data_IF_508213590806
#
_entry.id   IF_508213590806
#
_cell.length_a   1.000
_cell.length_b   1.000
_cell.length_c   1.000
_cell.angle_alpha   90.00
_cell.angle_beta   90.00
_cell.angle_gamma   90.00
#
_symmetry.space_group_name_H-M   'P 1'
#
loop_
_entity.id
_entity.type
_entity.pdbx_description
1 polymer ?
#
# COMPACT_ATOMS: atom_id res chain seq x y z
N UNK A 1 -3.07 -14.90 18.24
CA UNK A 1 -4.45 -14.25 18.26
C UNK A 1 -4.69 -13.94 16.37
N UNK A 2 -4.09 -12.54 15.85
CA UNK A 2 -4.53 -12.39 14.34
C UNK A 2 -3.72 -13.35 12.96
N UNK A 3 -2.43 -13.99 13.89
CA UNK A 3 -1.40 -15.26 12.79
C UNK A 3 -1.92 -16.19 12.92
N UNK A 4 -2.64 -16.93 14.07
CA UNK A 4 -3.82 -18.44 14.29
C UNK A 4 -4.97 -18.04 13.40
N UNK A 5 -5.29 -16.99 13.10
CA UNK A 5 -6.73 -16.71 12.51
C UNK A 5 -5.69 -16.54 10.90
N UNK A 6 -5.03 -16.85 10.68
CA UNK A 6 -4.87 -17.05 9.37
C UNK A 6 -4.87 -18.10 8.60
N UNK A 7 -4.50 -18.86 9.33
CA UNK A 7 -4.69 -20.31 9.11
C UNK A 7 -6.12 -21.12 8.83
N UNK A 8 -7.39 -20.13 9.21
CA UNK A 8 -7.99 -20.73 9.46
C UNK A 8 -8.99 -21.17 7.96
N UNK A 9 -9.74 -21.60 7.54
CA UNK A 9 -10.81 -21.23 6.05
C UNK A 9 -12.06 -20.76 6.35
N UNK A 10 -12.75 -20.67 7.38
CA UNK A 10 -13.76 -19.79 7.81
C UNK A 10 -13.26 -18.46 7.62
N UNK A 11 -11.80 -18.03 8.19
CA UNK A 11 -11.66 -16.50 8.06
C UNK A 11 -11.15 -16.47 6.67
N UNK A 12 -10.27 -16.98 5.93
CA UNK A 12 -9.91 -16.83 4.70
C UNK A 12 -11.55 -16.58 3.74
N UNK A 13 -12.75 -17.48 3.82
CA UNK A 13 -13.95 -17.31 3.26
C UNK A 13 -14.47 -15.71 3.31
N UNK A 14 -14.65 -15.75 4.74
CA UNK A 14 -14.97 -14.14 4.81
C UNK A 14 -14.11 -13.10 4.30
N UNK A 15 -12.90 -13.07 4.42
CA UNK A 15 -12.00 -12.03 3.72
C UNK A 15 -11.54 -12.22 1.94
N UNK A 16 -11.78 -13.02 1.65
CA UNK A 16 -12.06 -13.66 0.09
C UNK A 16 -12.60 -12.30 -0.80
N UNK A 17 -13.94 -11.59 -0.79
CA UNK A 17 -14.66 -10.71 -1.37
C UNK A 17 -13.52 -9.74 -1.06
N UNK A 18 -12.91 -9.09 0.36
CA UNK A 18 -12.01 -8.11 0.31
C UNK A 18 -10.99 -8.31 -0.41
N UNK A 19 -10.20 -9.21 -0.46
CA UNK A 19 -8.92 -9.83 -1.15
C UNK A 19 -8.70 -9.46 -2.51
N UNK A 20 -9.76 -10.40 -2.76
CA UNK A 20 -10.17 -10.07 -4.76
C UNK A 20 -10.28 -9.02 -5.01
N UNK A 21 -10.78 -8.14 -4.36
CA UNK A 21 -11.01 -6.87 -4.60
C UNK A 21 -9.37 -5.83 -4.88
N UNK A 22 -8.65 -6.21 -3.63
CA UNK A 22 -7.31 -5.61 -4.16
C UNK A 22 -6.38 -6.23 -4.99
N UNK A 23 -6.55 -7.86 -5.03
CA UNK A 23 -5.97 -8.27 -6.57
C UNK A 23 -6.35 -7.57 -8.03
N UNK A 24 -7.52 -8.14 -8.15
CA UNK A 24 -8.69 -7.31 -9.41
C UNK A 24 -8.03 -5.80 -9.56
N UNK A 25 -7.40 -4.67 -8.21
CA UNK A 25 -7.18 -3.52 -8.56
C UNK A 25 -5.34 -3.97 -8.78
N UNK A 26 -4.77 -4.53 -8.31
CA UNK A 26 -3.21 -5.57 -8.44
C UNK A 26 -3.10 -5.43 -10.22
N UNK A 27 -4.04 -6.47 -10.69
CA UNK A 27 -4.34 -7.25 -12.03
C UNK A 27 -3.54 -8.04 -11.83
N UNK A 28 -3.42 -9.08 -13.03
CA UNK A 28 -3.37 -10.53 -12.87
C UNK A 28 -1.36 -10.96 -12.88
N UNK A 29 -0.70 -9.60 -13.51
CA UNK A 29 0.49 -9.39 -13.99
C UNK A 29 1.27 -9.69 -12.58
N UNK A 30 0.65 -9.32 -11.36
CA UNK A 30 1.06 -9.04 -9.84
C UNK A 30 0.35 -10.05 -9.11
N UNK A 31 0.24 -11.07 -8.99
CA UNK A 31 -0.83 -12.22 -8.28
C UNK A 31 0.44 -12.54 -6.92
N UNK A 32 -0.81 -11.65 -5.73
CA UNK A 32 -0.54 -12.33 -4.03
C UNK A 32 -1.16 -12.95 -3.92
N UNK A 33 -1.02 -13.59 -2.99
CA UNK A 33 -1.08 -14.95 -2.00
C UNK A 33 -1.86 -14.01 -1.20
N UNK A 34 -3.13 -15.20 -0.67
CA UNK A 34 -3.88 -14.72 0.32
C UNK A 34 -3.06 -14.22 2.07
N UNK A 35 -1.88 -14.52 2.34
CA UNK A 35 -1.41 -14.17 3.54
C UNK A 35 -1.06 -12.25 3.03
N UNK A 36 -0.25 -12.20 1.87
CA UNK A 36 0.43 -10.97 1.36
C UNK A 36 -1.15 -10.20 1.32
N UNK A 37 -2.00 -10.60 0.39
CA UNK A 37 -3.56 -9.68 0.80
C UNK A 37 -3.91 -9.44 1.85
N UNK A 38 -3.49 -10.13 2.76
CA UNK A 38 -4.24 -10.35 4.17
C UNK A 38 -3.30 -8.97 4.85
N UNK A 39 -2.39 -8.93 4.43
CA UNK A 39 -1.27 -7.86 5.42
C UNK A 39 -1.45 -6.39 5.02
N UNK A 40 -1.62 -6.65 3.34
CA UNK A 40 -2.20 -5.21 3.04
C UNK A 40 -3.52 -4.76 3.29
N UNK A 41 -4.81 -5.78 3.50
CA UNK A 41 -5.80 -5.24 4.96
C UNK A 41 -5.30 -4.54 5.32
N UNK A 42 -4.63 -5.10 6.42
CA UNK A 42 -4.09 -5.14 8.03
C UNK A 42 -3.15 -4.39 8.36
N UNK A 43 -3.17 -2.73 7.31
CA UNK A 43 -1.81 -2.03 7.00
C UNK A 43 -1.17 -2.07 8.07
N UNK A 44 -1.79 -1.73 9.22
CA UNK A 44 -1.20 -0.91 10.34
C UNK A 44 -0.99 -2.37 11.40
N UNK A 45 -1.20 -4.03 11.43
CA UNK A 45 -1.23 -4.56 12.31
C UNK A 45 0.60 -5.40 12.46
N UNK A 46 1.03 -4.65 11.78
CA UNK A 46 2.74 -5.27 11.97
C UNK A 46 2.91 -6.30 12.36
N UNK A 47 2.11 -7.69 10.65
CA UNK A 47 2.41 -9.05 10.75
C UNK A 47 3.86 -9.18 10.07
N UNK A 48 3.96 -10.66 10.07
CA UNK A 48 5.40 -11.29 10.08
C UNK A 48 4.61 -11.96 8.61
N UNK A 49 4.94 -11.64 7.45
CA UNK A 49 4.80 -12.08 6.15
C UNK A 49 5.98 -13.09 5.31
N UNK A 50 5.59 -14.10 4.69
CA UNK A 50 6.67 -15.11 4.65
C UNK A 50 7.01 -14.51 2.95
N UNK A 51 8.76 -14.68 2.85
CA UNK A 51 8.37 -13.40 1.89
C UNK A 51 9.24 -14.30 0.43
N UNK A 52 9.58 -15.37 0.74
CA UNK A 52 10.09 -16.46 0.09
C UNK A 52 10.00 -17.90 0.15
N UNK A 53 9.46 -19.04 -0.40
CA UNK A 53 10.03 -20.29 -0.72
C UNK A 53 11.23 -20.85 -0.95
N UNK A 54 11.96 -20.83 0.13
CA UNK A 54 13.37 -21.26 -0.28
C UNK A 54 13.66 -22.23 -1.40
N UNK A 55 14.28 -22.52 -1.93
CA UNK A 55 14.89 -23.68 -2.99
C UNK A 55 14.78 -24.68 -2.03
N UNK A 56 13.89 -25.64 -2.64
CA UNK A 56 14.36 -26.98 -1.77
C UNK A 56 15.68 -27.33 -1.48
N UNK A 57 15.98 -27.57 -0.31
CA UNK A 57 17.19 -27.84 0.27
C UNK A 57 18.05 -26.77 0.97
N UNK A 58 17.12 -25.99 1.51
CA UNK A 58 17.41 -25.01 2.39
C UNK A 58 17.74 -24.91 3.48
N UNK A 59 19.14 -24.79 4.23
CA UNK A 59 19.20 -24.98 5.85
C UNK A 59 18.82 -24.15 6.33
N UNK A 60 18.36 -22.53 6.28
CA UNK A 60 17.83 -21.68 6.26
C UNK A 60 16.27 -21.94 6.52
N UNK A 61 15.51 -21.33 7.77
CA UNK A 61 14.21 -21.88 7.58
C UNK A 61 13.23 -20.92 6.64
N UNK A 62 12.11 -20.90 6.99
CA UNK A 62 11.07 -19.48 6.47
C UNK A 62 11.76 -18.23 6.24
N UNK A 63 11.74 -17.45 5.43
CA UNK A 63 11.97 -16.20 5.39
C UNK A 63 10.69 -15.42 6.07
N UNK A 64 11.00 -15.07 7.10
CA UNK A 64 9.91 -13.65 7.40
C UNK A 64 10.56 -12.17 7.59
N UNK A 65 9.42 -11.36 6.66
CA UNK A 65 10.11 -10.04 6.61
C UNK A 65 8.65 -9.16 7.65
N UNK A 66 8.70 -8.64 8.56
CA UNK A 66 7.79 -7.43 9.33
C UNK A 66 7.56 -6.61 8.39
N UNK A 67 6.15 -6.51 8.46
CA UNK A 67 4.83 -5.63 7.65
C UNK A 67 5.77 -4.27 7.40
N UNK A 68 6.16 -4.14 8.79
CA UNK A 68 6.42 -2.31 9.05
C UNK A 68 7.68 -2.06 8.34
N UNK A 69 8.64 -2.88 7.80
CA UNK A 69 10.26 -2.97 6.84
C UNK A 69 9.49 -2.87 5.84
N UNK A 70 8.27 -3.55 5.21
CA UNK A 70 7.81 -3.76 3.63
C UNK A 70 6.76 -2.48 3.74
N UNK A 71 6.49 -1.69 4.50
CA UNK A 71 5.86 -0.48 4.49
C UNK A 71 6.72 0.69 4.41
N UNK A 72 7.78 0.46 5.08
CA UNK A 72 9.13 1.71 5.03
C UNK A 72 9.77 1.49 3.57
N UNK A 73 9.60 0.67 2.89
CA UNK A 73 10.32 0.50 1.41
C UNK A 73 9.28 1.03 0.13
N UNK A 74 7.69 0.50 0.69
CA UNK A 74 6.68 1.20 -0.14
C UNK A 74 6.64 2.37 0.30
N UNK A 75 7.12 3.05 1.00
CA UNK A 75 7.29 4.87 1.20
C UNK A 75 8.18 5.42 0.65
N UNK A 76 9.40 4.67 1.00
CA UNK A 76 10.53 4.98 0.09
C UNK A 76 10.41 5.04 -1.58
N UNK A 77 10.21 3.72 -2.34
CA UNK A 77 9.34 3.65 -3.10
C UNK A 77 8.50 4.28 -3.93
N UNK A 78 7.35 5.35 -2.90
CA UNK A 78 6.43 5.69 -3.34
C UNK A 78 7.20 7.48 -3.42
N UNK A 79 7.72 7.82 -2.63
CA UNK A 79 8.61 9.15 -2.42
C UNK A 79 9.20 9.50 -3.58
N UNK A 80 10.26 8.29 -3.94
CA UNK A 80 11.29 8.28 -5.29
C UNK A 80 10.36 8.10 -6.49
N UNK A 81 9.79 7.62 -6.49
CA UNK A 81 8.93 7.74 -7.85
C UNK A 81 7.76 8.96 -7.92
N UNK A 82 7.56 9.47 -7.17
CA UNK A 82 6.34 10.26 -7.20
C UNK A 82 7.65 11.38 -7.52
N UNK A 83 8.65 12.44 -7.01
CA UNK A 83 9.84 12.95 -7.31
C UNK A 83 10.25 12.96 -8.97
N UNK A 84 10.47 11.27 -9.40
CA UNK A 84 11.28 11.19 -10.18
C UNK A 84 10.16 11.61 -11.37
N UNK A 85 8.56 10.80 -11.31
CA UNK A 85 7.69 11.46 -12.22
C UNK A 85 7.42 12.73 -12.90
N UNK A 86 7.60 13.93 -11.60
CA UNK A 86 7.23 14.98 -11.46
C UNK A 86 8.32 16.08 -11.93
N UNK A 87 9.84 15.44 -11.57
CA UNK A 87 10.96 16.40 -12.58
C UNK A 87 11.60 15.87 -13.61
N UNK A 88 11.08 14.57 -13.96
CA UNK A 88 11.76 13.92 -15.04
C UNK A 88 10.63 13.16 -15.88
N UNK A 89 9.46 13.04 -16.08
CA UNK A 89 8.47 12.24 -16.62
C UNK A 89 8.57 12.90 -18.02
N UNK A 90 8.90 13.99 -18.04
CA UNK A 90 8.88 14.94 -19.72
C UNK A 90 10.37 15.85 -19.59
N UNK A 91 10.77 16.31 -20.94
CA UNK A 91 12.30 17.37 -20.96
C UNK A 91 11.66 18.30 -20.40
N UNK A 92 10.62 18.73 -19.87
CA UNK A 92 10.00 20.24 -19.77
C UNK A 92 10.78 20.46 -18.78
N UNK A 93 11.03 19.83 -17.54
CA UNK A 93 12.15 20.09 -16.60
C UNK A 93 13.00 20.98 -16.68
N UNK A 94 13.79 20.68 -18.29
CA UNK A 94 14.87 21.06 -18.88
C UNK A 94 14.51 22.75 -19.23
N UNK A 95 13.21 23.25 -19.33
CA UNK A 95 12.86 24.51 -19.46
C UNK A 95 11.98 25.23 -18.67
N UNK A 96 11.86 24.38 -17.47
CA UNK A 96 10.73 25.34 -16.24
C UNK A 96 12.38 26.21 -15.30
N UNK A 97 11.93 27.13 -14.85
CA UNK A 97 12.75 27.83 -13.83
C UNK A 97 11.89 27.17 -12.60
N UNK A 98 13.11 27.32 -11.78
CA UNK A 98 13.58 26.75 -10.14
C UNK A 98 12.01 27.08 -9.21
N UNK A 99 11.31 27.61 -9.86
CA UNK A 99 9.54 28.09 -8.99
C UNK A 99 9.04 27.39 -9.66
N UNK A 100 8.88 27.47 -11.10
CA UNK A 100 7.59 26.23 -11.34
C UNK A 100 8.13 24.94 -11.05
N UNK A 101 9.34 24.88 -11.20
CA UNK A 101 9.60 23.25 -10.58
C UNK A 101 9.61 23.09 -9.06
N UNK A 102 9.51 23.46 -8.36
CA UNK A 102 8.85 23.61 -6.71
C UNK A 102 7.65 23.89 -7.16
N UNK A 103 6.58 24.34 -7.32
CA UNK A 103 5.59 24.41 -7.49
C UNK A 103 4.87 22.93 -7.68
N UNK A 104 5.42 22.40 -9.03
CA UNK A 104 5.23 20.97 -9.66
C UNK A 104 5.44 20.07 -8.39
N UNK A 105 6.57 20.49 -7.58
CA UNK A 105 6.78 19.48 -6.34
C UNK A 105 5.95 19.26 -5.61
N UNK A 106 5.56 20.47 -5.36
CA UNK A 106 4.62 20.86 -3.76
C UNK A 106 3.47 20.26 -4.46
N UNK A 107 2.79 20.04 -5.80
CA UNK A 107 1.47 19.22 -5.53
C UNK A 107 1.45 18.10 -5.23
N UNK A 108 2.49 17.37 -4.69
CA UNK A 108 2.92 15.82 -3.42
C UNK A 108 3.43 16.11 -2.32
N UNK A 109 3.01 17.56 -2.13
CA UNK A 109 3.40 17.63 -0.43
C UNK A 109 2.41 16.99 0.81
N UNK A 110 1.18 17.02 0.22
CA UNK A 110 0.05 16.26 1.26
C UNK A 110 0.03 15.14 0.60
N UNK A 111 0.86 13.93 0.58
CA UNK A 111 1.18 12.68 0.34
C UNK A 111 0.09 11.69 0.92
N UNK A 112 -0.32 12.18 2.22
CA UNK A 112 -1.43 11.12 2.93
C UNK A 112 -2.87 11.53 2.56
N UNK A 113 -3.03 12.71 2.18
CA UNK A 113 -4.16 13.58 1.18
C UNK A 113 -4.52 12.54 0.36
N UNK A 114 -3.58 12.17 -0.70
CA UNK A 114 -3.75 12.12 -2.24
C UNK A 114 -3.52 10.58 -2.21
N UNK A 115 -2.96 9.21 -1.38
CA UNK A 115 -3.12 8.44 -0.91
C UNK A 115 -4.96 8.06 -0.30
N UNK A 116 -4.74 8.85 0.15
CA UNK A 116 -6.96 8.93 1.02
C UNK A 116 -7.38 8.52 -0.28
N UNK A 117 -7.33 9.80 -1.14
CA UNK A 117 -8.50 10.37 -2.10
C UNK A 117 -7.96 8.71 -3.53
N UNK A 118 -7.21 8.57 -3.81
CA UNK A 118 -6.83 7.22 -4.29
C UNK A 118 -7.48 6.36 -3.94
N UNK A 119 -7.19 5.81 -3.10
CA UNK A 119 -7.83 4.12 -1.88
C UNK A 119 -9.30 4.87 -1.82
N UNK A 120 -9.75 5.88 -1.77
CA UNK A 120 -11.49 6.02 -1.99
C UNK A 120 -12.02 6.04 -3.55
N UNK A 121 -10.97 6.32 -4.21
CA UNK A 121 -11.30 6.46 -5.99
C UNK A 121 -11.69 5.28 -5.96
N UNK A 122 -10.85 4.08 -5.46
CA UNK A 122 -10.26 3.28 -5.89
C UNK A 122 -11.29 1.85 -5.51
N UNK A 123 -12.39 2.15 -4.10
CA UNK A 123 -13.00 1.27 -3.42
C UNK A 123 -12.34 0.18 -2.27
N UNK A 124 -10.92 0.55 -2.05
CA UNK A 124 -9.99 -0.04 -1.46
C UNK A 124 -10.21 0.06 0.07
N UNK A 125 -10.30 1.83 0.30
CA UNK A 125 -10.92 2.32 1.65
C UNK A 125 -11.91 1.34 2.21
N UNK A 126 -12.23 0.82 1.82
CA UNK A 126 -13.45 -0.20 2.31
C UNK A 126 -12.96 -1.51 2.38
N UNK A 127 -12.19 -2.17 1.66
CA UNK A 127 -11.25 -3.84 2.14
C UNK A 127 -10.71 -3.04 3.48
N UNK A 128 -10.06 -1.93 3.58
CA UNK A 128 -9.18 -1.56 4.73
C UNK A 128 -9.68 -2.26 6.15
N UNK A 129 -8.71 -3.27 6.77
CA UNK A 129 -9.62 -3.90 8.11
C UNK A 129 -8.72 -2.72 9.06
N UNK A 130 -9.54 -1.84 10.01
CA UNK A 130 -9.01 -0.60 11.07
C UNK A 130 -8.00 -1.77 12.14
N UNK A 131 -6.69 -1.72 12.54
CA UNK A 131 -6.65 -1.92 13.34
C UNK A 131 -5.46 -0.93 14.53
N UNK A 132 -6.04 -1.31 15.52
CA UNK A 132 -6.17 -0.17 16.84
C UNK A 132 -4.77 -0.71 17.85
N UNK A 133 -4.14 -1.41 17.52
CA UNK A 133 -2.95 -2.15 18.43
C UNK A 133 -3.49 -2.47 19.93
N UNK A 134 -2.63 -2.74 20.70
CA UNK A 134 -3.10 -3.26 21.65
C UNK A 134 -3.48 -2.45 23.25
N UNK A 135 -3.01 -0.86 22.48
CA UNK A 135 -2.73 0.04 23.26
C UNK A 135 -4.42 0.93 23.49
N UNK A 136 -5.58 0.07 23.09
CA UNK A 136 -7.57 0.47 23.17
C UNK A 136 -8.02 -0.58 23.89
N UNK A 137 -7.62 -0.97 25.24
CA UNK A 137 -8.51 -1.45 26.21
C UNK A 137 -9.62 -0.71 26.78
N UNK A 138 -10.14 0.66 25.97
CA UNK A 138 -10.78 1.56 26.72
C UNK A 138 -11.80 1.85 25.69
N UNK A 139 -13.27 1.70 26.15
CA UNK A 139 -14.27 1.55 25.73
C UNK A 139 -14.90 3.28 25.45
N UNK A 140 -14.08 3.92 24.55
CA UNK A 140 -14.50 5.50 24.43
C UNK A 140 -15.44 5.15 23.67
N UNK A 141 -16.55 5.43 24.64
CA UNK A 141 -18.04 5.32 24.22
C UNK A 141 -18.51 6.75 23.04
N UNK A 142 -17.53 8.11 23.17
CA UNK A 142 -18.37 9.48 23.29
C UNK A 142 -17.55 10.62 22.03
N UNK A 143 -16.67 9.64 21.50
CA UNK A 143 -15.58 10.19 20.64
C UNK A 143 -15.83 9.90 18.91
N UNK A 144 -16.54 8.60 19.02
CA UNK A 144 -16.50 7.53 17.93
C UNK A 144 -16.34 8.23 16.61
N UNK A 145 -16.76 9.03 15.84
CA UNK A 145 -17.05 9.10 14.25
C UNK A 145 -15.61 9.51 13.73
N UNK A 146 -15.05 10.90 14.37
CA UNK A 146 -13.81 11.49 13.91
C UNK A 146 -12.64 10.38 14.16
N UNK A 147 -12.49 9.89 15.29
CA UNK A 147 -11.33 8.88 16.04
C UNK A 147 -11.36 7.56 15.04
N UNK A 148 -12.91 7.24 14.48
CA UNK A 148 -12.90 6.23 13.27
C UNK A 148 -12.15 6.56 12.41
N UNK A 149 -12.80 7.58 11.81
CA UNK A 149 -11.99 7.98 10.51
C UNK A 149 -10.51 8.06 10.28
N UNK A 150 -9.84 8.93 11.25
CA UNK A 150 -8.85 9.25 11.80
C UNK A 150 -8.17 8.12 11.67
N UNK A 151 -8.18 6.69 11.81
CA UNK A 151 -7.84 5.37 12.24
C UNK A 151 -7.80 4.70 10.86
N UNK A 152 -9.16 4.97 10.42
CA UNK A 152 -9.11 4.40 8.94
C UNK A 152 -8.22 4.92 8.26
N UNK A 153 -8.21 6.32 7.68
CA UNK A 153 -7.16 6.94 7.31
C UNK A 153 -5.67 6.58 7.54
N UNK A 154 -5.21 6.49 8.81
CA UNK A 154 -4.01 5.97 8.99
C UNK A 154 -3.71 4.45 8.21
N UNK A 155 -4.83 3.81 8.27
CA UNK A 155 -4.02 2.24 7.86
C UNK A 155 -4.72 2.49 6.11
N UNK A 156 -5.38 2.92 5.92
CA UNK A 156 -5.51 3.01 4.83
C UNK A 156 -3.89 3.39 3.63
N UNK A 157 -3.63 4.37 4.60
CA UNK A 157 -1.97 5.18 4.12
C UNK A 157 -1.48 3.81 4.40
N UNK A 158 -1.21 3.14 5.63
CA UNK A 158 -0.53 2.16 5.86
C UNK A 158 -0.39 0.64 5.02
N UNK A 159 -1.85 0.53 4.48
CA UNK A 159 -1.97 -0.21 3.34
C UNK A 159 -1.75 -0.08 2.74
N UNK A 160 -2.15 0.95 2.11
CA UNK A 160 -1.32 1.34 0.31
C UNK A 160 0.42 1.44 0.49
N UNK A 161 1.52 1.69 1.80
CA UNK A 161 2.75 1.36 1.74
C UNK A 161 2.88 0.26 1.76
N UNK A 162 2.41 -0.80 2.45
CA UNK A 162 2.58 -2.38 2.46
C UNK A 162 2.46 -2.99 1.71
N UNK A 163 0.98 -2.58 0.41
CA UNK A 163 0.74 -2.70 -0.95
C UNK A 163 2.32 -2.66 -1.47
N UNK A 164 2.84 -1.24 -2.01
CA UNK A 164 4.04 -0.97 -2.57
C UNK A 164 4.91 -1.83 -1.94
N UNK A 165 5.35 -1.87 -0.49
CA UNK A 165 6.54 -2.78 -0.40
C UNK A 165 6.30 -4.03 -0.86
N UNK A 166 5.16 -5.03 -0.36
CA UNK A 166 5.20 -6.15 -1.17
C UNK A 166 5.32 -6.64 -2.09
N UNK A 167 5.24 -5.61 -3.12
CA UNK A 167 4.66 -5.69 -4.67
C UNK A 167 6.79 -5.29 -5.52
N UNK A 168 7.42 -4.65 -4.61
CA UNK A 168 8.46 -4.07 -5.27
C UNK A 168 9.82 -5.09 -4.62
N UNK A 169 9.28 -5.71 -3.47
CA UNK A 169 9.79 -6.62 -2.72
C UNK A 169 9.88 -8.25 -3.29
N UNK A 170 8.24 -8.73 -4.04
CA UNK A 170 8.16 -9.99 -4.21
C UNK A 170 8.43 -9.64 -5.97
N UNK A 171 8.25 -8.67 -7.08
CA UNK A 171 8.05 -8.22 -8.05
C UNK A 171 9.41 -8.11 -8.89
N UNK A 172 10.14 -6.86 -7.44
CA UNK A 172 11.27 -6.13 -8.01
C UNK A 172 10.89 -5.09 -9.12
N UNK A 173 11.98 -3.81 -8.78
CA UNK A 173 10.76 -2.35 -8.75
C UNK A 173 10.64 -2.09 -10.51
N UNK A 174 11.58 -2.60 -11.14
CA UNK A 174 10.82 -2.54 -12.84
C UNK A 174 10.03 -2.96 -12.84
N UNK A 175 9.55 -4.45 -12.22
CA UNK A 175 8.68 -4.73 -13.05
C UNK A 175 7.36 -3.82 -12.57
N UNK A 176 7.08 -3.68 -11.33
CA UNK A 176 6.39 -2.70 -10.11
C UNK A 176 5.96 -1.40 -11.40
N UNK A 177 7.18 -0.97 -11.73
CA UNK A 177 7.28 0.45 -12.55
C UNK A 177 6.19 0.19 -13.25
N UNK A 178 6.93 -0.93 -14.44
CA UNK A 178 6.05 -0.79 -15.63
C UNK A 178 4.81 -1.22 -15.79
N UNK A 179 4.45 -2.56 -14.80
CA UNK A 179 3.03 -3.48 -14.63
C UNK A 179 1.82 -2.43 -13.64
N UNK A 180 2.53 -1.73 -12.58
CA UNK A 180 1.66 -0.96 -12.00
C UNK A 180 1.30 0.41 -11.85
N UNK A 181 2.73 0.91 -11.59
CA UNK A 181 3.10 2.28 -11.09
C UNK A 181 2.69 3.20 -12.62
N UNK A 182 3.10 3.08 -13.32
CA UNK A 182 3.01 3.82 -14.52
C UNK A 182 1.21 3.80 -15.27
N UNK A 183 1.19 2.41 -15.27
CA UNK A 183 0.29 2.46 -16.10
C UNK A 183 -1.42 2.42 -15.21
N UNK A 184 -1.27 2.63 -13.37
CA UNK A 184 -2.13 2.49 -12.95
C UNK A 184 -1.83 3.73 -11.85
N UNK A 185 -1.26 3.79 -11.37
CA UNK A 185 -0.85 5.30 -10.29
C UNK A 185 -0.11 5.94 -11.12
N UNK A 186 0.49 6.16 -12.07
CA UNK A 186 0.40 7.93 -12.76
C UNK A 186 -0.55 7.79 -14.32
N UNK A 187 -2.00 6.92 -14.49
CA UNK A 187 -2.45 7.11 -15.56
C UNK A 187 -3.04 8.47 -15.17
N UNK A 188 -3.33 9.31 -16.54
CA UNK A 188 -3.53 10.53 -16.66
C UNK A 188 -5.16 11.10 -16.19
N UNK A 189 -6.19 9.78 -16.59
CA UNK A 189 -7.40 9.48 -16.03
C UNK A 189 -8.02 9.27 -14.99
N UNK A 190 -7.21 8.39 -14.40
CA UNK A 190 -7.60 7.25 -13.52
C UNK A 190 -6.50 7.48 -11.83
N UNK A 191 -4.97 7.78 -11.90
CA UNK A 191 -4.24 7.36 -11.22
C UNK A 191 -3.89 9.06 -10.14
N UNK A 192 -3.34 9.36 -9.62
CA UNK A 192 -2.53 10.09 -8.62
C UNK A 192 -2.43 11.47 -9.45
N UNK A 193 -1.98 11.74 -11.16
CA UNK A 193 -2.33 12.95 -11.98
C UNK A 193 -3.12 13.77 -12.17
N UNK A 194 -4.70 12.55 -11.63
CA UNK A 194 -5.79 13.59 -11.72
C UNK A 194 -6.49 14.31 -10.51
N UNK A 195 -5.88 13.23 -9.07
CA UNK A 195 -6.08 13.94 -8.16
C UNK A 195 -5.29 14.74 -7.09
N UNK A 196 -4.43 14.26 -7.77
CA UNK A 196 -3.24 15.79 -7.52
C UNK A 196 -4.28 17.52 -7.55
#
# INVERSE_FOLDING_TARGET
>A
VLEELCDSPEFEAVLRVRTERVQAFLGSKLPLTFHELLSILCGLSNMNIKTSPLPTGSLFGDVFTQQDALRQLGARFFDFHCANTLVFGDLHYLSCTAEELEQSISIFQDKESLIMKLMNASDLSECVIPYRGVHSAGLIKNRATGFRQRIKSRTCVASFYSMLGILVRKFGSEAVVRDFWNPKMLHPIHGLLRIA
#
